data_IF_371485313580
#
_entry.id   IF_371485313580
#
_cell.length_a   1.000
_cell.length_b   1.000
_cell.length_c   1.000
_cell.angle_alpha   90.00
_cell.angle_beta   90.00
_cell.angle_gamma   90.00
#
_symmetry.space_group_name_H-M   'P 1'
#
loop_
_entity.id
_entity.type
_entity.pdbx_description
1 polymer ?
#
# COMPACT_ATOMS: atom_id res chain seq x y z
N UNK A 1 -3.73 -7.40 33.18
CA UNK A 1 -4.17 -6.84 31.87
C UNK A 1 -3.56 -6.67 30.87
N UNK A 2 -4.28 -7.33 30.02
CA UNK A 2 -4.28 -7.11 28.00
C UNK A 2 -4.77 -5.93 27.57
N UNK A 3 -4.11 -5.10 27.03
CA UNK A 3 -4.51 -4.16 25.38
C UNK A 3 -4.27 -4.79 24.34
N UNK A 4 -5.52 -4.78 23.57
CA UNK A 4 -5.31 -5.23 22.49
C UNK A 4 -5.65 -4.11 21.27
N UNK A 5 -4.71 -4.23 19.88
CA UNK A 5 -4.29 -3.40 19.04
C UNK A 5 -4.41 -4.01 17.76
N UNK A 6 -5.80 -3.43 17.13
CA UNK A 6 -6.33 -4.04 15.94
C UNK A 6 -6.40 -3.33 14.72
N UNK A 7 -6.12 -3.91 13.89
CA UNK A 7 -7.06 -2.97 12.47
C UNK A 7 -8.56 -3.08 12.74
N UNK A 8 -8.49 -2.35 12.01
CA UNK A 8 -10.37 -2.03 11.88
C UNK A 8 -11.32 -3.20 10.89
N UNK A 9 -12.05 -4.18 11.54
CA UNK A 9 -12.65 -5.56 11.38
C UNK A 9 -13.76 -5.24 11.92
N UNK A 10 -14.70 -6.03 10.51
CA UNK A 10 -16.01 -6.01 10.61
C UNK A 10 -16.61 -6.98 11.86
N UNK A 11 -15.85 -7.62 12.52
CA UNK A 11 -16.33 -8.42 13.21
C UNK A 11 -15.60 -8.42 14.94
N UNK A 12 -15.15 -6.80 14.85
CA UNK A 12 -14.43 -6.47 16.04
C UNK A 12 -14.82 -6.80 17.54
N UNK A 13 -16.41 -6.84 17.48
CA UNK A 13 -16.80 -7.24 18.84
C UNK A 13 -17.19 -8.14 19.27
N UNK A 14 -16.86 -9.31 18.24
CA UNK A 14 -16.36 -10.81 18.56
C UNK A 14 -14.92 -10.87 18.87
N UNK A 15 -13.93 -10.36 18.68
CA UNK A 15 -12.61 -10.62 18.84
C UNK A 15 -12.42 -10.06 20.78
N UNK A 16 -12.92 -8.70 20.99
CA UNK A 16 -13.91 -8.06 22.35
C UNK A 16 -14.00 -9.06 23.20
N UNK A 17 -15.19 -9.80 22.78
CA UNK A 17 -15.61 -10.82 24.05
C UNK A 17 -14.57 -12.13 23.76
N UNK A 18 -14.15 -12.10 22.66
CA UNK A 18 -12.79 -13.51 23.22
C UNK A 18 -11.96 -13.19 23.95
N UNK A 19 -11.62 -11.91 23.63
CA UNK A 19 -10.65 -11.24 24.93
C UNK A 19 -11.08 -10.93 25.99
N UNK A 20 -12.50 -11.29 26.37
CA UNK A 20 -13.46 -10.48 27.50
C UNK A 20 -12.94 -9.21 27.98
N UNK A 21 -13.08 -8.51 26.94
CA UNK A 21 -12.88 -7.17 26.94
C UNK A 21 -14.46 -6.45 27.05
N UNK A 22 -14.78 -5.29 27.73
CA UNK A 22 -16.35 -4.89 28.36
C UNK A 22 -16.13 -4.03 27.49
N UNK A 23 -17.46 -4.26 26.52
CA UNK A 23 -17.85 -3.78 25.02
C UNK A 23 -18.36 -2.32 25.26
N UNK A 24 -19.12 -2.10 26.23
CA UNK A 24 -19.29 -0.63 26.60
C UNK A 24 -18.48 0.42 27.02
N UNK A 25 -17.72 0.03 28.09
CA UNK A 25 -16.24 0.61 28.65
C UNK A 25 -15.29 1.12 28.23
N UNK A 26 -14.35 -0.61 27.64
CA UNK A 26 -13.11 -0.54 27.01
C UNK A 26 -12.85 -1.04 25.61
N UNK A 27 -14.07 -0.79 24.66
CA UNK A 27 -13.77 -1.35 23.23
C UNK A 27 -13.65 0.23 22.40
N UNK A 28 -12.61 0.20 22.08
CA UNK A 28 -12.76 1.63 21.03
C UNK A 28 -13.06 0.70 19.54
N UNK A 29 -13.70 1.86 18.92
CA UNK A 29 -13.14 1.44 17.44
C UNK A 29 -13.54 2.82 16.91
N UNK A 30 -12.25 2.89 15.75
CA UNK A 30 -12.28 4.08 15.47
C UNK A 30 -12.21 4.09 13.61
N UNK A 31 -12.92 4.39 12.87
CA UNK A 31 -13.11 4.16 11.37
C UNK A 31 -11.98 5.21 11.03
N UNK A 32 -11.97 5.47 9.41
CA UNK A 32 -10.79 5.98 8.14
C UNK A 32 -11.28 7.55 8.90
N UNK A 33 -11.96 8.14 9.25
CA UNK A 33 -12.33 9.33 9.82
C UNK A 33 -11.47 9.62 10.69
N UNK A 34 -11.22 8.95 11.72
CA UNK A 34 -9.83 9.44 12.94
C UNK A 34 -8.48 9.34 12.54
N UNK A 35 -8.37 9.12 11.51
CA UNK A 35 -6.54 9.38 10.33
C UNK A 35 -6.38 10.29 10.87
N UNK A 36 -4.84 10.82 11.59
CA UNK A 36 -4.53 12.04 11.64
C UNK A 36 -4.01 12.88 10.18
N UNK A 37 -3.96 11.68 9.77
CA UNK A 37 -2.89 11.47 7.97
C UNK A 37 -4.50 10.90 6.91
N UNK A 38 -5.45 11.64 6.53
CA UNK A 38 -6.33 11.22 5.59
C UNK A 38 -5.52 10.60 4.83
N UNK A 39 -5.82 8.85 4.04
CA UNK A 39 -5.36 8.25 2.94
C UNK A 39 -6.18 7.34 1.79
N UNK A 40 -5.90 8.67 0.77
CA UNK A 40 -5.83 7.85 -0.35
C UNK A 40 -6.21 6.55 -0.85
N UNK A 41 -6.55 6.08 -1.35
CA UNK A 41 -6.40 4.73 -2.08
C UNK A 41 -6.88 4.47 -3.23
N UNK A 42 -5.90 4.00 -4.34
CA UNK A 42 -6.16 3.38 -5.73
C UNK A 42 -5.67 2.23 -6.08
N UNK A 43 -7.06 1.68 -7.02
CA UNK A 43 -6.82 0.67 -6.97
C UNK A 43 -6.57 0.42 -8.78
N UNK A 44 -5.39 0.03 -8.92
CA UNK A 44 -5.15 -0.22 -10.96
C UNK A 44 -5.13 -1.62 -11.24
N UNK A 45 -6.40 -2.32 -11.59
CA UNK A 45 -6.57 -3.77 -12.45
C UNK A 45 -5.55 -3.44 -13.67
N UNK A 46 -4.36 -4.53 -13.45
CA UNK A 46 -3.37 -5.23 -14.74
C UNK A 46 -4.11 -6.00 -15.44
N UNK A 47 -4.99 -6.35 -16.18
CA UNK A 47 -5.21 -7.06 -17.05
C UNK A 47 -4.54 -7.85 -17.85
N UNK A 48 -4.59 -9.38 -17.98
CA UNK A 48 -3.85 -10.43 -18.97
C UNK A 48 -3.47 -11.73 -18.83
N UNK A 49 -3.40 -12.45 -19.50
CA UNK A 49 -2.85 -13.78 -19.36
C UNK A 49 -1.69 -14.52 -19.25
N UNK A 50 -1.01 -13.84 -20.22
CA UNK A 50 0.21 -13.48 -20.23
C UNK A 50 1.67 -12.74 -18.87
N UNK A 51 1.92 -13.77 -18.06
CA UNK A 51 2.69 -13.01 -16.68
C UNK A 51 3.78 -12.11 -17.02
N UNK A 52 4.34 -11.88 -17.98
CA UNK A 52 5.61 -11.17 -18.68
C UNK A 52 5.03 -10.31 -19.12
N UNK A 53 4.00 -10.29 -19.55
CA UNK A 53 3.53 -9.01 -20.05
C UNK A 53 2.56 -8.13 -19.12
N UNK A 54 1.90 -8.60 -18.03
CA UNK A 54 1.15 -8.50 -16.97
C UNK A 54 2.25 -7.74 -16.03
N UNK A 55 3.63 -8.59 -15.59
CA UNK A 55 4.81 -7.78 -14.90
C UNK A 55 5.34 -6.80 -15.90
N UNK A 56 5.42 -6.61 -17.14
CA UNK A 56 6.13 -5.18 -17.96
C UNK A 56 4.62 -4.06 -17.59
N UNK A 57 3.47 -4.69 -17.75
CA UNK A 57 2.53 -3.32 -17.84
C UNK A 57 2.21 -2.86 -16.48
N UNK A 58 2.48 -3.76 -15.29
CA UNK A 58 2.64 -3.17 -14.01
C UNK A 58 3.75 -1.94 -13.49
N UNK A 59 4.78 -2.35 -14.19
CA UNK A 59 6.46 -2.03 -14.04
C UNK A 59 6.25 -0.60 -14.63
N UNK A 60 5.58 -0.66 -15.46
CA UNK A 60 4.99 0.68 -16.79
C UNK A 60 4.01 1.77 -15.64
N UNK A 61 3.22 1.30 -15.22
CA UNK A 61 2.00 1.63 -14.03
C UNK A 61 2.58 2.07 -12.99
N UNK A 62 3.69 1.48 -12.43
CA UNK A 62 4.97 1.84 -11.24
C UNK A 62 5.34 3.05 -11.66
N UNK A 63 6.08 3.15 -12.53
CA UNK A 63 7.01 4.26 -12.93
C UNK A 63 6.22 5.31 -13.31
N UNK A 64 5.23 5.54 -14.01
CA UNK A 64 4.19 6.91 -14.19
C UNK A 64 3.68 7.52 -12.74
N UNK A 65 3.50 6.44 -12.30
CA UNK A 65 2.69 6.93 -10.98
C UNK A 65 4.00 7.46 -9.76
N UNK A 66 5.26 6.87 -9.68
CA UNK A 66 5.94 7.41 -8.86
C UNK A 66 6.72 8.87 -9.58
N UNK A 67 6.85 8.89 -10.73
CA UNK A 67 7.45 10.14 -11.44
C UNK A 67 6.00 11.05 -11.58
N UNK A 68 4.62 11.10 -11.20
CA UNK A 68 3.88 11.79 -10.61
C UNK A 68 3.84 12.31 -9.57
N UNK A 69 3.99 11.40 -8.44
CA UNK A 69 4.10 12.12 -7.70
C UNK A 69 5.89 12.54 -6.93
N UNK A 70 6.94 11.99 -7.67
CA UNK A 70 8.15 13.04 -7.32
C UNK A 70 7.68 14.10 -7.86
N UNK A 71 7.36 14.49 -8.80
CA UNK A 71 7.30 15.69 -9.83
C UNK A 71 6.71 16.71 -8.74
N UNK A 72 5.43 16.57 -7.95
CA UNK A 72 4.88 16.94 -7.18
C UNK A 72 5.39 17.25 -5.53
N UNK A 73 6.87 17.11 -5.65
CA UNK A 73 7.57 16.99 -4.85
C UNK A 73 7.56 15.97 -3.58
N UNK A 74 6.80 14.89 -3.69
CA UNK A 74 6.63 13.91 -2.51
C UNK A 74 7.54 12.74 -2.70
N UNK A 75 8.13 12.18 -1.55
CA UNK A 75 8.31 11.02 -1.95
C UNK A 75 7.76 9.54 -1.67
N UNK A 76 8.45 8.99 -2.37
CA UNK A 76 7.53 7.58 -2.82
C UNK A 76 8.11 6.18 -2.20
N UNK A 77 7.23 5.20 -1.70
CA UNK A 77 7.58 3.87 -1.33
C UNK A 77 7.20 2.81 -2.61
N UNK A 78 7.76 1.78 -3.16
CA UNK A 78 7.41 0.69 -3.74
C UNK A 78 7.65 -0.69 -3.26
N UNK A 79 6.64 -1.28 -2.57
CA UNK A 79 7.10 -2.70 -1.90
C UNK A 79 6.93 -3.58 -3.13
N UNK A 80 7.76 -4.44 -2.92
CA UNK A 80 7.86 -5.35 -4.25
C UNK A 80 8.07 -6.73 -2.91
N UNK A 81 7.80 -8.04 -4.12
CA UNK A 81 7.94 -9.38 -3.27
C UNK A 81 8.77 -9.83 -2.64
N UNK A 82 9.79 -9.52 -3.19
CA UNK A 82 11.55 -10.08 -2.80
C UNK A 82 12.46 -9.13 -3.01
N UNK A 83 13.33 -9.65 -2.24
CA UNK A 83 14.31 -8.60 -1.82
C UNK A 83 15.30 -8.76 -3.79
N UNK A 84 15.04 -9.47 -4.14
CA UNK A 84 16.04 -9.74 -5.57
C UNK A 84 15.32 -8.68 -6.54
N UNK A 85 14.02 -8.36 -6.28
CA UNK A 85 12.84 -7.88 -6.82
C UNK A 85 13.07 -6.15 -6.48
N UNK A 86 13.51 -5.61 -4.99
CA UNK A 86 14.03 -4.79 -5.44
C UNK A 86 15.18 -3.66 -5.90
N UNK A 87 15.70 -5.04 -6.06
CA UNK A 87 16.67 -4.07 -6.73
C UNK A 87 16.70 -4.43 -8.48
N UNK A 88 15.62 -5.32 -8.60
CA UNK A 88 15.78 -5.38 -10.47
C UNK A 88 14.70 -3.93 -10.70
N UNK A 89 13.61 -4.05 -9.39
CA UNK A 89 12.78 -2.68 -10.06
C UNK A 89 13.23 -1.43 -10.20
N UNK A 90 13.99 -1.16 -8.49
CA UNK A 90 14.56 -0.12 -9.07
C UNK A 90 15.55 0.37 -10.10
N UNK A 91 16.63 -0.72 -10.49
CA UNK A 91 17.32 -0.25 -11.74
C UNK A 91 16.08 -0.12 -12.88
N UNK A 92 15.02 -0.64 -13.33
CA UNK A 92 14.58 -0.50 -14.46
C UNK A 92 14.04 0.75 -14.36
N UNK A 93 13.64 1.31 -12.86
CA UNK A 93 12.64 2.76 -12.56
C UNK A 93 14.02 3.64 -13.45
N UNK A 94 14.98 3.43 -12.55
CA UNK A 94 15.91 4.59 -12.91
C UNK A 94 16.59 4.11 -14.62
N UNK A 95 16.57 3.23 -15.61
CA UNK A 95 16.76 2.94 -16.86
C UNK A 95 15.67 3.78 -17.46
N UNK A 96 14.54 3.77 -16.93
CA UNK A 96 13.20 4.40 -17.63
C UNK A 96 13.26 5.72 -17.57
N UNK A 97 13.66 6.12 -16.40
CA UNK A 97 14.10 7.50 -15.99
C UNK A 97 15.09 8.10 -16.72
N UNK A 98 16.01 7.84 -16.61
CA UNK A 98 17.26 7.60 -18.09
C UNK A 98 17.00 8.25 -19.26
N UNK A 99 15.90 7.04 -19.66
CA UNK A 99 15.88 6.62 -21.36
C UNK A 99 14.64 7.80 -21.95
N UNK A 100 13.72 8.54 -20.52
CA UNK A 100 12.69 9.68 -20.83
C UNK A 100 13.35 10.84 -20.59
N UNK A 101 14.31 11.39 -20.49
CA UNK A 101 14.75 12.26 -19.72
C UNK A 101 14.35 12.71 -18.79
N UNK A 102 14.01 11.88 -17.83
CA UNK A 102 13.09 12.29 -16.29
C UNK A 102 14.02 12.31 -14.99
N UNK A 103 14.96 12.12 -15.07
CA UNK A 103 15.81 11.35 -13.71
C UNK A 103 16.60 12.92 -13.40
#
# INVERSE_FOLDING_TARGET
RIVGLSATLPTYKDVAVFLRVNVDRDLFYFDSSYRPVPLETCFMGVMGTNPNKVKASMTEITYQKVLSRVRQGHQVMVFVHSRKDTAKTARTLLEMAEQEGTA
#
